data_IF_588359208007
#
_entry.id   IF_588359208007
#
_cell.length_a   1.000
_cell.length_b   1.000
_cell.length_c   1.000
_cell.angle_alpha   90.00
_cell.angle_beta   90.00
_cell.angle_gamma   90.00
#
_symmetry.space_group_name_H-M   'P 1'
#
loop_
_entity.id
_entity.type
_entity.pdbx_description
1 polymer ?
#
# COMPACT_ATOMS: atom_id res chain seq x y z
N UNK A 1 0.27 19.45 8.73
CA UNK A 1 -0.96 18.67 8.30
C UNK A 1 -0.82 17.56 9.40
N UNK A 2 -2.11 17.27 10.16
CA UNK A 2 -2.08 15.98 10.95
C UNK A 2 -2.32 15.18 10.41
N UNK A 3 -1.72 14.04 10.23
CA UNK A 3 -1.65 12.54 9.69
C UNK A 3 -3.60 12.21 10.43
N UNK A 4 -4.49 11.96 9.19
CA UNK A 4 -5.79 11.47 9.71
C UNK A 4 -5.57 10.36 10.58
N UNK A 5 -6.41 10.67 11.64
CA UNK A 5 -6.35 9.12 13.00
C UNK A 5 -7.01 7.98 12.44
N UNK A 6 -6.27 6.64 11.64
CA UNK A 6 -7.00 5.91 10.74
C UNK A 6 -7.89 4.79 12.12
N UNK A 7 -9.31 5.21 11.66
CA UNK A 7 -9.97 4.42 12.45
C UNK A 7 -10.24 2.66 12.10
N UNK A 8 -10.10 1.61 12.37
CA UNK A 8 -10.15 1.04 11.70
C UNK A 8 -11.47 -0.45 12.61
N UNK A 9 -12.69 -0.09 12.04
CA UNK A 9 -13.90 -0.75 13.10
C UNK A 9 -14.34 -1.74 12.53
N UNK A 10 -13.38 -2.74 11.81
CA UNK A 10 -13.29 -3.96 11.50
C UNK A 10 -12.36 -4.59 11.84
N UNK A 11 -11.50 -4.46 12.74
CA UNK A 11 -10.24 -5.02 13.05
C UNK A 11 -10.84 -5.31 14.67
N UNK A 12 -10.73 -6.00 15.78
CA UNK A 12 -10.33 -6.36 16.27
C UNK A 12 -8.85 -5.86 17.45
N UNK A 13 -8.69 -4.76 17.76
CA UNK A 13 -7.72 -4.17 18.38
C UNK A 13 -6.58 -5.10 19.33
N UNK A 14 -7.51 -6.20 20.10
CA UNK A 14 -6.83 -7.02 20.88
C UNK A 14 -5.68 -8.06 20.28
N UNK A 15 -6.62 -8.23 18.93
CA UNK A 15 -5.88 -9.64 18.21
C UNK A 15 -5.05 -8.45 17.13
N UNK A 16 -4.54 -7.43 16.97
CA UNK A 16 -3.56 -6.84 16.05
C UNK A 16 -2.41 -5.85 16.72
N UNK A 17 -1.51 -7.17 17.09
CA UNK A 17 -0.47 -7.01 17.79
C UNK A 17 0.75 -6.29 16.73
N UNK A 18 1.44 -5.54 17.51
CA UNK A 18 2.85 -4.76 16.72
C UNK A 18 3.75 -5.54 16.07
N UNK A 19 4.11 -5.28 15.26
CA UNK A 19 5.30 -6.23 14.62
C UNK A 19 6.43 -6.55 15.59
N UNK A 20 6.76 -7.70 16.45
CA UNK A 20 7.88 -7.89 16.87
C UNK A 20 9.21 -8.15 16.14
N UNK A 21 10.00 -6.77 15.94
CA UNK A 21 11.30 -6.86 15.53
C UNK A 21 12.35 -7.69 15.73
N UNK A 22 12.24 -7.57 17.40
CA UNK A 22 13.27 -8.20 18.01
C UNK A 22 13.34 -9.63 17.40
N UNK A 23 12.09 -10.47 17.24
CA UNK A 23 11.52 -11.92 17.22
C UNK A 23 11.65 -12.05 15.67
N UNK A 24 11.40 -11.12 14.55
CA UNK A 24 11.52 -11.30 13.05
C UNK A 24 12.87 -11.13 12.38
N UNK A 25 13.39 -9.94 12.94
CA UNK A 25 15.00 -10.10 12.66
C UNK A 25 16.31 -10.32 13.43
N UNK A 26 16.91 -11.51 12.42
CA UNK A 26 18.61 -11.68 13.52
C UNK A 26 19.55 -10.66 13.14
N UNK A 27 19.21 -9.69 11.82
CA UNK A 27 19.95 -8.52 12.05
C UNK A 27 19.90 -7.25 11.27
N UNK A 28 20.57 -6.19 11.72
CA UNK A 28 20.26 -4.81 11.59
C UNK A 28 19.36 -4.75 10.11
N UNK A 29 18.57 -4.15 10.21
CA UNK A 29 17.73 -3.55 9.20
C UNK A 29 17.54 -2.09 8.90
N UNK A 30 16.99 -1.31 8.20
CA UNK A 30 16.96 -0.18 8.11
C UNK A 30 15.65 0.24 9.04
N UNK A 31 16.36 1.56 9.84
CA UNK A 31 15.68 2.52 10.70
C UNK A 31 14.65 3.01 10.27
N UNK A 32 14.15 3.60 9.25
CA UNK A 32 12.88 4.03 8.60
C UNK A 32 11.77 2.55 8.50
N UNK A 33 10.58 3.61 8.73
CA UNK A 33 9.28 3.06 8.07
C UNK A 33 9.25 1.66 7.11
N UNK A 34 8.73 0.70 6.84
CA UNK A 34 8.61 0.34 5.60
C UNK A 34 7.95 1.08 4.36
N UNK A 35 7.92 0.98 3.23
CA UNK A 35 7.40 2.00 1.88
C UNK A 35 7.15 1.41 1.30
N UNK A 36 5.96 1.35 1.29
CA UNK A 36 4.22 0.57 0.45
C UNK A 36 4.05 1.57 -0.53
N UNK A 37 4.01 1.53 -1.49
CA UNK A 37 3.44 1.73 -3.11
C UNK A 37 2.37 0.71 -2.97
N UNK A 38 1.15 1.52 -3.04
CA UNK A 38 -0.54 0.82 -3.35
C UNK A 38 -1.00 1.18 -4.83
N UNK A 39 -1.31 0.02 -5.31
CA UNK A 39 -1.83 0.13 -6.80
C UNK A 39 -3.25 -0.67 -6.81
N UNK A 40 -3.97 0.52 -7.49
CA UNK A 40 -5.49 -0.34 -7.76
C UNK A 40 -5.58 -0.48 -9.56
N UNK A 41 -6.74 -1.12 -9.73
CA UNK A 41 -6.94 -1.52 -11.38
C UNK A 41 -8.56 -0.98 -12.13
N UNK A 42 -8.48 -0.01 -11.36
CA UNK A 42 -9.88 0.33 -11.70
C UNK A 42 -10.22 1.90 -11.49
N UNK A 43 -10.16 2.91 -12.73
CA UNK A 43 -10.67 4.66 -12.40
C UNK A 43 -12.09 4.68 -12.29
N UNK A 44 -12.76 3.53 -12.03
CA UNK A 44 -14.38 4.08 -11.92
C UNK A 44 -14.82 5.05 -10.92
N UNK A 45 -15.73 5.66 -10.51
CA UNK A 45 -16.08 6.77 -9.67
C UNK A 45 -16.37 5.87 -7.84
N UNK A 46 -16.95 4.42 -8.26
CA UNK A 46 -17.18 4.01 -7.85
C UNK A 46 -16.28 2.27 -7.81
N UNK A 47 -14.98 2.38 -7.20
CA UNK A 47 -13.80 1.38 -7.34
C UNK A 47 -13.72 0.48 -6.31
N UNK A 48 -14.14 -1.00 -6.03
CA UNK A 48 -13.99 -1.25 -5.10
C UNK A 48 -12.72 -1.82 -4.92
N UNK A 49 -11.77 -1.80 -6.10
CA UNK A 49 -10.80 -1.96 -5.84
C UNK A 49 -9.99 -1.10 -5.21
N UNK A 50 -10.08 0.55 -5.80
CA UNK A 50 -9.51 1.33 -4.85
C UNK A 50 -9.58 1.62 -3.38
N UNK A 51 -11.33 1.01 -2.90
CA UNK A 51 -11.60 0.67 -1.71
C UNK A 51 -10.91 0.09 -0.35
N UNK A 52 -10.89 -1.07 -1.18
CA UNK A 52 -9.78 -2.36 -0.93
C UNK A 52 -8.30 -1.94 -0.46
N UNK A 53 -8.03 -1.17 -1.30
CA UNK A 53 -6.20 -0.48 -1.25
C UNK A 53 -6.50 0.85 -0.54
N UNK A 54 -7.63 1.51 -0.13
CA UNK A 54 -7.85 2.79 0.75
C UNK A 54 -7.81 1.95 2.54
N UNK A 55 -8.09 0.49 2.54
CA UNK A 55 -8.68 -0.06 3.90
C UNK A 55 -7.21 -0.83 3.86
N UNK A 56 -6.31 -1.12 2.90
CA UNK A 56 -5.41 -2.05 3.29
C UNK A 56 -4.27 -0.91 3.32
N UNK A 57 -3.98 0.22 3.32
CA UNK A 57 -3.06 1.65 3.27
C UNK A 57 -3.13 1.92 4.69
N UNK A 58 -4.56 1.79 5.43
CA UNK A 58 -5.01 1.86 6.81
C UNK A 58 -4.34 0.90 7.55
N UNK A 59 -4.60 -0.46 7.16
CA UNK A 59 -4.21 -1.22 7.85
C UNK A 59 -2.19 -1.74 8.17
N UNK A 60 -1.80 -1.19 6.63
CA UNK A 60 -0.20 -1.27 7.03
C UNK A 60 0.62 0.38 7.30
N UNK A 61 -0.59 1.21 7.69
CA UNK A 61 0.17 2.52 8.54
C UNK A 61 -0.09 1.59 9.87
N UNK A 62 -1.22 1.48 10.30
CA UNK A 62 -0.86 0.33 12.19
C UNK A 62 -0.13 -0.47 11.93
N UNK A 63 0.38 -0.84 11.39
CA UNK A 63 1.00 -1.76 11.10
C UNK A 63 2.54 -1.18 10.95
N UNK A 64 2.90 0.21 10.79
CA UNK A 64 4.23 0.94 11.40
C UNK A 64 4.40 1.40 9.63
N UNK A 65 3.98 0.99 8.99
CA UNK A 65 4.62 1.42 7.15
C UNK A 65 4.19 2.67 6.89
N UNK A 66 5.08 3.33 6.19
CA UNK A 66 4.41 4.74 5.27
C UNK A 66 4.06 4.09 3.68
N UNK A 67 2.64 4.39 3.57
CA UNK A 67 2.12 4.33 2.34
C UNK A 67 1.73 5.73 1.30
N UNK A 68 1.45 4.97 0.22
CA UNK A 68 1.34 5.45 -0.87
C UNK A 68 0.51 5.38 -1.69
N UNK A 69 -0.72 5.91 -2.19
CA UNK A 69 -1.71 5.15 -3.15
C UNK A 69 -1.88 6.19 -4.61
N UNK A 70 -1.04 5.32 -5.47
CA UNK A 70 -0.56 6.23 -7.05
C UNK A 70 -2.83 6.20 -7.76
N UNK A 71 -2.75 7.38 -8.04
CA UNK A 71 -4.11 7.30 -8.77
C UNK A 71 -3.83 7.69 -10.40
N UNK A 72 -4.50 6.12 -10.89
CA UNK A 72 -3.81 5.86 -12.35
C UNK A 72 -4.58 7.05 -13.35
N UNK A 73 -5.67 7.73 -12.54
CA UNK A 73 -6.55 8.30 -13.81
C UNK A 73 -5.37 9.74 -14.86
N UNK A 74 -5.67 9.37 -15.74
CA UNK A 74 -4.79 9.92 -16.89
C UNK A 74 -3.75 9.38 -17.32
N UNK A 75 -3.31 8.41 -16.59
CA UNK A 75 -2.17 7.68 -16.87
C UNK A 75 -2.10 7.18 -18.53
N UNK A 76 -1.14 7.73 -19.27
CA UNK A 76 -0.78 7.37 -20.90
C UNK A 76 -0.88 6.19 -21.04
N UNK A 77 -1.67 5.33 -21.92
CA UNK A 77 -1.14 4.13 -22.51
C UNK A 77 0.39 3.74 -22.43
N UNK A 78 1.11 2.71 -22.26
CA UNK A 78 2.15 2.63 -22.81
C UNK A 78 2.10 2.40 -24.05
N UNK A 79 3.13 2.90 -24.56
CA UNK A 79 3.45 2.59 -26.42
C UNK A 79 3.83 0.91 -26.37
N UNK A 80 3.50 0.57 -27.18
CA UNK A 80 3.90 -0.88 -27.89
C UNK A 80 5.08 -0.45 -28.80
N UNK A 81 5.99 -1.26 -28.15
CA UNK A 81 7.04 -1.16 -28.88
C UNK A 81 7.01 -2.08 -29.99
N UNK A 82 7.01 -1.74 -31.07
CA UNK A 82 6.70 -2.49 -32.19
C UNK A 82 7.30 -4.43 -31.64
N UNK A 83 6.66 -5.09 -32.14
CA UNK A 83 6.98 -6.41 -31.86
C UNK A 83 8.37 -7.04 -32.15
N UNK A 84 8.70 -6.26 -33.34
CA UNK A 84 10.11 -6.31 -34.26
C UNK A 84 11.04 -6.18 -33.39
N UNK A 85 11.28 -6.57 -32.41
CA UNK A 85 12.83 -7.33 -31.54
C UNK A 85 13.08 -8.74 -32.26
N UNK A 86 14.12 -8.25 -32.66
CA UNK A 86 15.05 -9.85 -33.59
C UNK A 86 15.33 -10.83 -32.04
N UNK A 87 14.77 -11.80 -32.21
CA UNK A 87 15.13 -13.02 -31.34
C UNK A 87 16.40 -13.32 -31.09
#
# INVERSE_FOLDING_TARGET
MSEPVDTLPNIDEALLNPIDEERLFAAPRATHKPRILLLYGSVRERSYSRFATEEAARILRRLGAETRIFNPSGLPLAEDADEDHPK
#
